data_IF_907253186888
#
_entry.id   IF_907253186888
#
_cell.length_a   1.000
_cell.length_b   1.000
_cell.length_c   1.000
_cell.angle_alpha   90.00
_cell.angle_beta   90.00
_cell.angle_gamma   90.00
#
_symmetry.space_group_name_H-M   'P 1'
#
loop_
_entity.id
_entity.type
_entity.pdbx_description
1 polymer ?
#
# COMPACT_ATOMS: atom_id res chain seq x y z
N UNK A 1 -2.66 -23.77 -26.25
CA UNK A 1 -1.20 -23.67 -26.06
C UNK A 1 -1.28 -22.59 -24.61
N UNK A 2 -0.24 -23.28 -24.06
CA UNK A 2 0.05 -22.64 -22.66
C UNK A 2 0.46 -21.45 -22.68
N UNK A 3 -0.02 -20.52 -22.15
CA UNK A 3 0.44 -18.89 -22.17
C UNK A 3 1.57 -18.81 -21.93
N UNK A 4 2.61 -19.31 -21.84
CA UNK A 4 4.11 -19.10 -20.79
C UNK A 4 4.51 -17.40 -20.85
N UNK A 5 4.95 -16.94 -20.14
CA UNK A 5 5.51 -15.47 -19.80
C UNK A 5 6.71 -15.75 -18.97
N UNK A 6 8.13 -14.68 -19.23
CA UNK A 6 8.97 -15.08 -17.83
C UNK A 6 8.96 -13.83 -17.34
N UNK A 7 8.48 -14.23 -16.23
CA UNK A 7 8.15 -13.45 -14.82
C UNK A 7 9.04 -11.98 -14.92
N UNK A 8 9.25 -11.50 -14.13
CA UNK A 8 10.27 -10.31 -14.37
C UNK A 8 9.85 -9.37 -13.37
N UNK A 9 10.75 -8.83 -12.08
CA UNK A 9 10.47 -7.55 -11.53
C UNK A 9 10.63 -6.46 -11.87
N UNK A 10 10.30 -6.01 -11.92
CA UNK A 10 10.01 -4.10 -12.72
C UNK A 10 11.04 -3.48 -12.20
N UNK A 11 11.67 -2.39 -12.58
CA UNK A 11 12.59 -1.55 -11.83
C UNK A 11 11.52 -0.77 -11.12
N UNK A 12 11.55 -0.27 -9.80
CA UNK A 12 10.92 -0.02 -8.86
C UNK A 12 11.60 1.01 -8.29
N UNK A 13 10.19 2.24 -7.82
CA UNK A 13 11.23 3.58 -7.03
C UNK A 13 10.03 3.64 -6.25
N UNK A 14 10.26 3.69 -4.97
CA UNK A 14 9.17 4.17 -3.98
C UNK A 14 9.68 5.08 -3.03
N UNK A 15 8.78 6.20 -2.73
CA UNK A 15 9.18 7.21 -1.60
C UNK A 15 8.40 7.81 -0.94
N UNK A 16 8.35 8.44 0.42
CA UNK A 16 7.37 8.68 0.81
C UNK A 16 7.25 10.53 0.28
N UNK A 17 6.05 11.10 -0.06
CA UNK A 17 5.87 12.25 -0.09
C UNK A 17 5.51 12.81 1.43
N UNK A 18 6.66 13.38 2.07
CA UNK A 18 6.88 13.71 3.32
C UNK A 18 5.39 15.20 3.38
N UNK A 19 5.43 16.02 2.21
CA UNK A 19 4.85 17.17 2.41
C UNK A 19 2.72 16.79 2.38
N UNK A 20 2.44 15.82 1.22
CA UNK A 20 1.45 15.41 1.62
C UNK A 20 1.14 14.32 1.55
N UNK A 21 2.05 13.62 2.33
CA UNK A 21 1.78 12.70 3.53
C UNK A 21 1.04 11.16 2.39
N UNK A 22 1.78 10.70 1.55
CA UNK A 22 1.26 10.16 0.98
C UNK A 22 2.55 8.80 0.30
N UNK A 23 2.61 7.75 0.09
CA UNK A 23 3.44 6.85 -0.84
C UNK A 23 3.48 7.26 -1.72
N UNK A 24 4.60 7.34 -2.82
CA UNK A 24 4.52 7.41 -4.34
C UNK A 24 5.23 6.03 -4.68
N UNK A 25 5.05 4.94 -5.34
CA UNK A 25 5.19 3.92 -5.71
C UNK A 25 5.52 4.43 -7.36
N UNK A 26 6.42 3.34 -8.31
CA UNK A 26 6.92 3.86 -9.88
C UNK A 26 7.45 2.52 -10.23
N UNK A 27 6.57 1.85 -11.19
CA UNK A 27 6.93 0.48 -11.77
C UNK A 27 7.44 0.77 -13.21
N UNK A 28 8.40 0.50 -13.92
CA UNK A 28 8.66 0.97 -15.01
C UNK A 28 8.40 -0.85 -15.42
N UNK A 29 7.18 -0.35 -16.68
CA UNK A 29 6.55 -1.60 -17.28
C UNK A 29 6.31 -1.21 -18.39
N UNK A 30 7.57 -0.86 -18.97
CA UNK A 30 7.00 -0.94 -20.87
C UNK A 30 6.48 -1.95 -21.34
N UNK A 31 5.49 -2.20 -22.38
CA UNK A 31 4.90 -2.86 -23.31
C UNK A 31 3.88 -3.33 -22.63
N UNK A 32 3.46 -3.04 -21.35
CA UNK A 32 2.35 -3.51 -21.01
C UNK A 32 1.33 -3.22 -20.96
N UNK A 33 0.14 -3.73 -21.87
CA UNK A 33 -1.07 -2.70 -22.22
C UNK A 33 -1.95 -2.31 -20.97
N UNK A 34 -2.17 -1.23 -21.01
CA UNK A 34 -2.74 -0.41 -19.72
C UNK A 34 -4.10 -1.35 -19.25
N UNK A 35 -4.98 -1.78 -20.07
CA UNK A 35 -6.08 -2.93 -19.78
C UNK A 35 -5.76 -4.06 -18.94
N UNK A 36 -4.53 -4.42 -19.17
CA UNK A 36 -4.29 -5.87 -17.97
C UNK A 36 -3.26 -5.63 -17.19
N UNK A 37 -2.74 -4.35 -16.96
CA UNK A 37 -2.71 -4.22 -15.61
C UNK A 37 -3.21 -4.21 -14.48
N UNK A 38 -2.53 -5.32 -13.59
CA UNK A 38 -3.79 -5.59 -12.19
C UNK A 38 -2.63 -5.08 -11.22
N UNK A 39 -3.36 -4.45 -10.18
CA UNK A 39 -2.68 -3.74 -9.22
C UNK A 39 -3.49 -3.33 -8.20
N UNK A 40 -3.06 -4.55 -7.04
CA UNK A 40 -4.04 -4.52 -5.77
C UNK A 40 -3.24 -3.79 -4.55
N UNK A 41 -3.61 -3.58 -4.01
CA UNK A 41 -3.06 -2.27 -2.81
C UNK A 41 -3.96 -3.10 -1.24
N UNK A 42 -2.80 -3.51 -0.34
CA UNK A 42 -3.37 -3.76 0.79
C UNK A 42 -2.49 -2.59 2.08
N UNK A 43 -3.08 -2.71 3.11
CA UNK A 43 -2.65 -1.67 4.01
C UNK A 43 -1.29 -1.49 4.27
N UNK A 44 -0.64 -2.67 4.19
CA UNK A 44 1.01 -3.04 4.35
C UNK A 44 1.44 -3.03 3.10
N UNK A 45 1.46 -3.49 1.95
CA UNK A 45 1.95 -4.30 0.38
C UNK A 45 1.14 -3.56 -0.65
N UNK A 46 1.39 -3.34 -2.06
CA UNK A 46 1.46 -3.32 -3.07
C UNK A 46 1.62 -4.63 -3.86
N UNK A 47 0.87 -4.65 -5.07
CA UNK A 47 0.89 -6.07 -5.35
C UNK A 47 0.93 -5.62 -7.05
N UNK A 48 1.56 -6.19 -8.18
CA UNK A 48 1.76 -5.80 -9.50
C UNK A 48 1.49 -6.93 -10.36
N UNK A 49 1.02 -7.11 -10.65
CA UNK A 49 1.31 -8.34 -12.19
C UNK A 49 0.38 -7.42 -13.42
N UNK A 50 0.92 -7.30 -14.42
CA UNK A 50 1.46 -6.86 -15.95
C UNK A 50 1.87 -7.50 -16.99
N UNK A 51 1.40 -7.98 -17.07
CA UNK A 51 1.20 -9.03 -18.84
C UNK A 51 1.72 -8.16 -19.74
N UNK A 52 2.72 -8.53 -20.29
CA UNK A 52 3.52 -7.74 -21.62
C UNK A 52 3.19 -9.03 -22.91
N UNK A 53 3.94 -8.75 -23.60
CA UNK A 53 4.68 -9.22 -24.99
C UNK A 53 4.79 -11.06 -24.31
N UNK A 54 5.76 -11.02 -24.31
CA UNK A 54 6.66 -12.02 -23.89
C UNK A 54 7.21 -12.21 -22.23
N UNK A 55 6.98 -11.40 -21.64
CA UNK A 55 7.40 -11.41 -20.15
C UNK A 55 6.31 -10.72 -19.33
N UNK A 56 6.14 -10.97 -18.05
CA UNK A 56 5.19 -10.46 -16.92
C UNK A 56 5.53 -10.01 -15.90
N UNK A 57 5.80 -8.93 -15.79
CA UNK A 57 5.84 -7.93 -14.72
C UNK A 57 5.18 -8.25 -13.35
N UNK A 58 5.94 -8.63 -12.31
CA UNK A 58 5.30 -8.96 -10.92
C UNK A 58 6.15 -8.23 -10.38
N UNK A 59 5.09 -8.01 -9.25
CA UNK A 59 5.75 -7.22 -7.91
C UNK A 59 5.25 -7.64 -6.68
N UNK A 60 5.69 -7.50 -5.56
CA UNK A 60 5.03 -7.51 -4.09
C UNK A 60 5.58 -6.86 -3.59
N UNK A 61 5.57 -5.61 -3.31
CA UNK A 61 6.14 -4.44 -2.55
C UNK A 61 5.14 -4.72 -0.82
N UNK A 62 6.47 -4.80 -0.13
CA UNK A 62 5.85 -4.45 1.54
C UNK A 62 6.28 -3.28 1.80
N UNK A 63 5.29 -2.74 2.59
CA UNK A 63 5.51 -1.23 2.88
C UNK A 63 5.65 -1.35 4.51
N UNK A 64 6.57 -0.35 4.56
CA UNK A 64 6.76 -0.13 6.25
C UNK A 64 5.63 0.65 6.86
N UNK A 65 4.72 1.17 6.35
CA UNK A 65 4.12 2.14 6.81
C UNK A 65 2.41 1.73 6.20
N UNK A 66 1.42 1.63 6.71
CA UNK A 66 0.34 1.35 6.30
C UNK A 66 0.17 2.64 5.45
N UNK A 67 -1.48 2.19 4.78
CA UNK A 67 -1.51 3.32 3.36
C UNK A 67 -2.95 3.26 3.86
N UNK A 68 -3.56 4.16 2.90
CA UNK A 68 -5.13 4.01 2.57
C UNK A 68 -5.92 3.40 1.35
N UNK A 69 -6.00 2.15 1.18
CA UNK A 69 -5.81 1.59 -0.21
C UNK A 69 -6.91 2.01 -1.12
N UNK A 70 -8.22 2.42 -0.47
CA UNK A 70 -9.19 3.23 -0.96
C UNK A 70 -8.95 4.85 -1.44
N UNK A 71 -8.11 5.26 -1.17
CA UNK A 71 -7.83 6.46 -1.56
C UNK A 71 -6.87 6.56 -2.58
N UNK A 72 -5.95 5.11 -2.97
CA UNK A 72 -4.94 5.26 -3.96
C UNK A 72 -5.29 5.71 -5.35
N UNK A 73 -4.87 6.14 -6.13
CA UNK A 73 -4.63 6.82 -7.38
C UNK A 73 -3.00 6.24 -8.37
N UNK A 74 -3.66 6.19 -9.61
CA UNK A 74 -2.34 5.61 -10.36
C UNK A 74 -2.74 6.24 -11.66
N UNK A 75 -1.91 6.32 -12.41
CA UNK A 75 -1.44 6.57 -13.53
C UNK A 75 -0.42 5.78 -14.32
N UNK A 76 -0.64 5.90 -15.63
CA UNK A 76 0.17 5.17 -16.46
C UNK A 76 0.39 5.75 -17.71
N UNK A 77 1.75 5.90 -18.03
CA UNK A 77 2.24 6.75 -18.53
C UNK A 77 3.50 6.44 -19.65
N UNK A 78 3.82 6.35 -20.81
CA UNK A 78 5.06 5.89 -21.21
C UNK A 78 5.95 5.01 -20.92
N UNK A 79 4.94 3.95 -20.30
CA UNK A 79 5.81 2.75 -19.49
C UNK A 79 5.78 2.73 -18.14
N UNK A 80 5.71 3.78 -17.52
CA UNK A 80 5.44 3.99 -16.07
C UNK A 80 4.28 4.21 -15.82
N UNK A 81 4.26 3.06 -14.58
CA UNK A 81 3.17 3.05 -13.93
C UNK A 81 3.55 4.05 -12.33
N UNK A 82 2.73 4.84 -12.36
CA UNK A 82 2.83 5.86 -10.78
C UNK A 82 1.99 5.66 -9.81
N UNK A 83 1.45 5.22 -8.97
CA UNK A 83 1.14 4.86 -8.17
C UNK A 83 0.95 5.82 -6.57
N UNK A 84 0.16 6.35 -6.34
CA UNK A 84 0.20 7.96 -4.98
C UNK A 84 -1.43 6.80 -4.02
N UNK A 85 -0.45 6.85 -2.74
CA UNK A 85 -1.83 6.55 -1.82
C UNK A 85 -1.37 7.16 -0.18
N UNK A 86 -2.40 7.63 0.16
CA UNK A 86 -1.94 8.32 1.34
C UNK A 86 -1.61 7.11 2.64
N UNK A 87 -0.81 7.75 2.86
CA UNK A 87 -0.57 6.94 4.31
C UNK A 87 -2.16 6.94 5.48
N UNK A 88 -1.89 6.25 6.02
CA UNK A 88 -3.04 5.48 7.00
C UNK A 88 -2.64 6.34 8.75
N UNK A 89 -3.14 7.69 9.11
CA UNK A 89 -2.61 7.80 10.63
C UNK A 89 -2.89 6.74 11.06
N UNK A 90 -1.82 5.74 12.06
CA UNK A 90 -1.97 4.99 13.26
C UNK A 90 -3.03 4.74 14.01
N UNK A 91 -2.89 6.18 14.44
CA UNK A 91 -4.48 6.26 15.42
C UNK A 91 -5.73 6.85 14.87
N UNK A 92 -6.10 7.05 13.59
CA UNK A 92 -7.35 6.74 13.15
C UNK A 92 -8.21 6.05 13.56
N UNK A 93 -7.88 4.65 13.52
CA UNK A 93 -8.39 3.40 14.14
C UNK A 93 -8.92 3.51 15.84
N UNK A 94 -7.46 4.26 16.32
CA UNK A 94 -7.46 3.97 17.46
C UNK A 94 -8.95 3.81 18.75
N UNK A 95 -9.26 2.87 19.32
CA UNK A 95 -10.44 2.95 20.12
C UNK A 95 -10.06 3.48 21.59
N UNK A 96 -10.83 4.16 22.08
CA UNK A 96 -10.22 4.48 23.76
C UNK A 96 -10.98 3.42 24.45
N UNK A 97 -10.11 3.01 24.92
CA UNK A 97 -10.84 1.72 25.94
C UNK A 97 -11.38 2.26 27.49
N UNK A 98 -12.11 2.21 27.73
CA UNK A 98 -12.79 2.22 29.50
C UNK A 98 -11.86 1.97 30.63
N UNK A 99 -11.90 2.13 31.13
CA UNK A 99 -11.04 1.76 32.48
C UNK A 99 -11.82 1.64 33.63
N UNK A 100 -12.47 0.14 33.60
CA UNK A 100 -13.17 0.20 35.15
C UNK A 100 -12.27 -0.27 36.16
N UNK A 101 -12.32 0.19 37.40
CA UNK A 101 -12.08 0.22 39.04
C UNK A 101 -12.38 -1.18 39.32
N UNK A 102 -11.16 -2.09 39.40
CA UNK A 102 -10.88 -3.33 39.86
C UNK A 102 -11.52 -3.23 41.64
N UNK A 103 -12.53 -3.95 41.54
CA UNK A 103 -13.12 -4.24 43.25
C UNK A 103 -14.16 -3.45 43.41
N UNK A 104 -14.28 -3.86 45.07
CA UNK A 104 -14.65 -2.70 45.66
C UNK A 104 -14.09 -0.94 45.80
N UNK A 105 -14.29 -0.49 45.64
CA UNK A 105 -13.24 -0.15 45.89
C UNK A 105 -12.78 0.95 45.25
N UNK A 106 -12.62 1.20 45.20
CA UNK A 106 -12.02 1.77 44.86
C UNK A 106 -12.19 2.92 44.17
N UNK A 107 -12.16 2.80 44.29
CA UNK A 107 -11.40 3.86 43.96
C UNK A 107 -10.87 4.37 44.12
N UNK A 108 -10.02 4.40 43.38
CA UNK A 108 -9.72 5.14 43.05
C UNK A 108 -9.06 5.81 42.34
N UNK A 109 -8.32 6.33 42.08
CA UNK A 109 -7.99 6.31 41.43
C UNK A 109 -7.40 6.97 40.90
N UNK A 110 -7.29 7.30 41.05
CA UNK A 110 -6.12 7.53 40.26
C UNK A 110 -5.85 7.95 39.55
N UNK A 111 -5.31 8.06 38.93
CA UNK A 111 -4.52 8.27 38.50
C UNK A 111 -3.66 8.90 38.13
N UNK A 112 -3.60 9.39 37.97
CA UNK A 112 -3.23 9.63 37.18
C UNK A 112 -2.26 10.02 36.97
N UNK A 113 -2.25 9.97 36.63
CA UNK A 113 -1.72 10.36 36.21
C UNK A 113 -0.77 10.89 35.13
#
# INVERSE_FOLDING_TARGET
MPDYRIRVAPNTVAYADEENLKLVVEFAIPGAPTDTIDVKILQDSVHLTAPARDIEYVSALALGWPVKPDKAEATYENGLLRIEVPFKDPMEDAVKVAIKAGGAETKIKTIVA
#
